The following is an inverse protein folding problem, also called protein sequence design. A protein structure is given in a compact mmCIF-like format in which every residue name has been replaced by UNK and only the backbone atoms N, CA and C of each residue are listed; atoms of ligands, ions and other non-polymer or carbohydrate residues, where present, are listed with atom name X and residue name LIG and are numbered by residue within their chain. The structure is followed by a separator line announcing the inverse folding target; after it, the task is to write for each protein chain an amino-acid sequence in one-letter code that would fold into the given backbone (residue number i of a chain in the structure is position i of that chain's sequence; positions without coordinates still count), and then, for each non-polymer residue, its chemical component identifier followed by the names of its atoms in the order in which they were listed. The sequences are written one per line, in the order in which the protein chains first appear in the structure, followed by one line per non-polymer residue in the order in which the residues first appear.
data_IF_339152902509
#
_entry.id   IF_339152902509
#
_cell.length_a   1.000
_cell.length_b   1.000
_cell.length_c   1.000
_cell.angle_alpha   90.00
_cell.angle_beta   90.00
_cell.angle_gamma   90.00
#
_symmetry.space_group_name_H-M   'P 1'
#
loop_
_entity.id
_entity.type
_entity.pdbx_description
1 polymer ?
#
# COMPACT_ATOMS: atom_id res chain seq x y z
N UNK A 1 -10.45 -4.36 12.67
CA UNK A 1 -10.30 -4.92 11.41
C UNK A 1 -9.90 -2.71 10.66
N UNK A 2 -9.25 -2.95 10.04
CA UNK A 2 -9.20 -1.27 9.19
C UNK A 2 -9.97 -1.64 8.10
N UNK A 3 -10.99 -0.71 7.77
CA UNK A 3 -11.76 -0.05 6.89
C UNK A 3 -10.67 0.17 5.83
N UNK A 4 -9.52 0.89 5.80
CA UNK A 4 -8.70 1.30 4.81
C UNK A 4 -8.14 -0.05 4.02
N UNK A 5 -7.45 -1.18 5.00
CA UNK A 5 -7.34 -2.49 4.37
C UNK A 5 -8.42 -3.09 3.22
N UNK A 6 -9.55 -2.96 3.70
CA UNK A 6 -10.27 -4.04 3.29
C UNK A 6 -10.98 -2.99 1.85
N UNK A 7 -11.06 -1.83 2.09
CA UNK A 7 -11.32 -0.84 0.83
C UNK A 7 -10.26 -0.80 -0.09
N UNK A 8 -8.99 -1.05 0.57
CA UNK A 8 -7.69 -0.95 -0.61
C UNK A 8 -8.21 -2.32 -1.66
N UNK A 9 -8.47 -3.41 -0.90
CA UNK A 9 -8.14 -5.03 -1.81
C UNK A 9 -9.21 -4.80 -2.42
N UNK A 10 -10.65 -4.46 -2.34
CA UNK A 10 -11.64 -4.34 -2.67
C UNK A 10 -11.26 -2.91 -4.46
N UNK A 11 -11.06 -2.14 -3.91
CA UNK A 11 -10.81 -1.77 -4.77
C UNK A 11 -9.82 -1.65 -6.11
N UNK A 12 -8.67 -2.83 -5.84
CA UNK A 12 -8.17 -3.40 -6.76
C UNK A 12 -8.52 -4.37 -7.67
N UNK A 13 -9.76 -4.65 -7.29
CA UNK A 13 -10.64 -5.79 -8.01
C UNK A 13 -11.21 -5.22 -8.88
N UNK A 14 -11.58 -4.53 -8.53
CA UNK A 14 -12.30 -3.22 -9.67
C UNK A 14 -11.82 -2.12 -10.51
N UNK A 15 -10.56 -2.09 -10.68
CA UNK A 15 -9.84 -1.52 -11.04
C UNK A 15 -9.18 -1.67 -12.81
N UNK A 16 -9.54 -2.56 -13.33
CA UNK A 16 -9.56 -3.03 -14.66
C UNK A 16 -9.47 -2.21 -16.01
N UNK A 17 -9.40 -0.89 -15.42
CA UNK A 17 -9.80 0.07 -16.93
C UNK A 17 -8.60 0.24 -16.92
N UNK A 18 -7.79 0.06 -18.50
CA UNK A 18 -6.50 0.24 -19.19
C UNK A 18 -5.85 1.49 -19.04
N UNK A 19 -6.71 2.70 -18.33
CA UNK A 19 -5.69 4.11 -18.11
C UNK A 19 -5.07 4.36 -16.21
N UNK A 20 -6.02 3.73 -15.55
CA UNK A 20 -5.47 3.23 -14.16
C UNK A 20 -4.29 2.26 -14.21
N UNK A 21 -4.70 1.12 -15.02
CA UNK A 21 -3.22 -0.26 -15.03
C UNK A 21 -1.71 0.34 -15.46
N UNK A 22 -1.99 1.68 -16.54
CA UNK A 22 -0.42 2.25 -16.87
C UNK A 22 -0.73 3.05 -15.63
N UNK A 23 -1.25 3.65 -14.61
CA UNK A 23 -0.64 4.70 -13.46
C UNK A 23 -0.30 3.66 -12.51
N UNK A 24 -0.74 2.40 -11.95
CA UNK A 24 -0.44 1.14 -11.45
C UNK A 24 1.17 0.56 -11.44
N UNK A 25 1.30 0.10 -12.97
CA UNK A 25 2.43 0.09 -13.71
C UNK A 25 3.43 0.91 -13.04
N UNK A 26 3.06 2.23 -13.26
CA UNK A 26 4.24 2.83 -13.26
C UNK A 26 5.11 3.46 -12.26
N UNK A 27 3.83 3.03 -10.97
CA UNK A 27 4.18 3.04 -9.50
C UNK A 27 4.61 2.08 -9.26
N UNK A 28 4.21 0.81 -9.63
CA UNK A 28 5.17 -0.79 -9.39
C UNK A 28 6.71 -0.60 -9.76
N UNK A 29 6.51 -0.23 -10.75
CA UNK A 29 8.02 0.01 -11.61
C UNK A 29 8.78 1.08 -10.62
N UNK A 30 8.38 2.34 -10.18
CA UNK A 30 8.77 3.26 -9.56
C UNK A 30 9.41 2.88 -8.13
N UNK A 31 9.06 1.70 -7.23
CA UNK A 31 9.28 1.08 -6.22
C UNK A 31 10.26 0.16 -6.65
N UNK A 32 10.48 -0.44 -8.02
CA UNK A 32 11.44 -1.64 -8.05
C UNK A 32 13.01 -0.63 -8.22
N UNK A 33 12.56 0.34 -8.92
CA UNK A 33 13.87 1.14 -9.61
C UNK A 33 14.42 1.86 -7.95
N UNK A 34 13.56 2.25 -7.32
CA UNK A 34 14.15 2.50 -6.00
C UNK A 34 14.44 1.67 -4.95
N UNK A 35 13.93 0.34 -4.91
CA UNK A 35 14.41 -0.57 -4.14
C UNK A 35 15.75 -0.94 -5.03
N UNK A 36 16.00 -1.19 -5.85
CA UNK A 36 17.28 -1.70 -6.81
C UNK A 36 18.53 -0.46 -6.41
N UNK A 37 17.64 0.49 -5.99
CA UNK A 37 18.70 1.65 -5.71
C UNK A 37 19.32 1.60 -4.77
N UNK A 38 18.27 1.38 -3.31
CA UNK A 38 18.82 1.44 -1.96
C UNK A 38 19.47 0.38 -1.59
N UNK A 39 19.24 -1.30 -2.14
CA UNK A 39 19.91 -2.45 -1.70
C UNK A 39 20.54 -3.10 -2.88
N UNK A 40 20.72 -2.43 -4.26
CA UNK A 40 21.50 -3.60 -4.89
C UNK A 40 19.97 -3.80 -5.91
N UNK A 41 20.81 -4.32 -6.89
CA UNK A 41 19.95 -4.95 -7.85
C UNK A 41 19.58 -6.63 -7.79
N UNK A 42 20.46 -7.16 -6.82
CA UNK A 42 20.35 -8.87 -6.65
C UNK A 42 19.22 -8.47 -5.79
N UNK A 43 18.00 -9.55 -6.30
CA UNK A 43 16.79 -9.95 -5.14
C UNK A 43 17.30 -10.70 -4.36
N UNK A 44 18.27 -11.44 -4.42
CA UNK A 44 18.48 -12.70 -3.33
C UNK A 44 18.94 -11.94 -1.76
N UNK A 45 20.01 -10.69 -2.37
CA UNK A 45 20.79 -9.76 -1.07
C UNK A 45 19.40 -8.62 -1.20
N UNK A 46 18.67 -8.70 -1.35
CA UNK A 46 17.62 -7.36 -1.46
C UNK A 46 15.91 -7.61 -1.44
N UNK A 47 15.47 -8.08 0.50
CA UNK A 47 14.23 -8.51 0.27
C UNK A 47 13.37 -7.51 -0.15
N UNK A 48 13.43 -6.51 -0.12
CA UNK A 48 12.70 -5.11 -0.87
C UNK A 48 12.49 -5.16 -2.22
N UNK A 49 13.31 -5.08 -2.37
CA UNK A 49 13.56 -5.25 -4.24
C UNK A 49 12.51 -7.03 -4.96
N UNK A 50 12.76 -7.89 -3.83
CA UNK A 50 12.36 -9.10 -4.03
C UNK A 50 10.74 -9.08 -4.19
N UNK A 51 10.33 -8.16 -3.07
CA UNK A 51 8.62 -8.29 -2.48
C UNK A 51 8.46 -7.28 -3.35
N UNK A 52 9.25 -6.06 -3.98
CA UNK A 52 8.33 -5.54 -5.15
C UNK A 52 8.51 -5.90 -6.90
N UNK A 53 8.94 -7.13 -6.57
CA UNK A 53 9.33 -7.66 -7.67
C UNK A 53 8.10 -8.40 -7.98
N UNK A 54 7.55 -9.32 -6.61
CA UNK A 54 6.46 -10.19 -6.52
C UNK A 54 5.29 -9.10 -7.10
N UNK A 55 5.13 -8.02 -6.20
CA UNK A 55 4.08 -7.57 -6.06
C UNK A 55 3.71 -6.96 -7.63
N UNK A 56 4.73 -6.39 -8.37
CA UNK A 56 4.76 -6.36 -9.73
C UNK A 56 4.51 -7.35 -10.84
N UNK A 57 4.97 -8.45 -10.47
CA UNK A 57 4.57 -9.84 -11.49
C UNK A 57 3.23 -10.15 -10.91
N UNK A 58 2.50 -10.12 -9.99
CA UNK A 58 1.38 -10.21 -9.61
C UNK A 58 0.34 -9.37 -10.11
N UNK A 59 0.91 -8.04 -10.25
CA UNK A 59 -0.08 -7.42 -10.50
C UNK A 59 -0.22 -7.28 -12.48
N UNK A 60 0.89 -8.18 -13.00
CA UNK A 60 0.69 -8.49 -14.29
C UNK A 60 1.69 -7.49 -15.24
N UNK A 61 3.21 -6.80 -14.22
CA UNK A 61 4.00 -6.02 -15.20
C UNK A 61 4.91 -6.50 -16.11
N UNK A 62 4.46 -5.93 -17.10
CA UNK A 62 5.50 -6.91 -18.00
C UNK A 62 7.16 -7.53 -17.64
N UNK A 63 7.99 -8.36 -17.54
CA UNK A 63 9.20 -8.81 -17.03
C UNK A 63 10.41 -7.85 -17.61
N UNK A 64 10.07 -7.11 -19.26
CA UNK A 64 10.97 -6.39 -19.44
C UNK A 64 11.42 -5.29 -19.13
N UNK A 65 10.11 -4.80 -17.89
CA UNK A 65 9.62 -3.03 -17.82
C UNK A 65 10.30 -3.63 -16.19
N UNK A 66 10.24 -4.73 -15.48
CA UNK A 66 10.74 -4.65 -14.32
C UNK A 66 12.21 -5.13 -14.34
N UNK A 67 12.90 -5.74 -15.08
CA UNK A 67 13.95 -5.90 -16.05
C UNK A 67 15.10 -4.76 -15.89
N UNK A 68 14.53 -3.79 -16.62
CA UNK A 68 14.86 -2.31 -17.00
C UNK A 68 14.81 -1.58 -15.97
N UNK A 69 13.93 -1.68 -14.84
CA UNK A 69 13.57 -0.69 -13.51
C UNK A 69 15.16 -1.40 -12.80
N UNK A 70 15.26 -2.25 -12.77
CA UNK A 70 16.13 -3.30 -11.65
C UNK A 70 17.41 -2.34 -12.22
N UNK A 71 18.35 -2.76 -13.09
CA UNK A 71 19.19 -1.98 -14.24
C UNK A 71 19.38 -0.83 -13.74
N UNK A 72 18.17 -0.05 -14.30
CA UNK A 72 17.89 1.92 -13.61
C UNK A 72 18.52 1.66 -12.10
N UNK A 73 17.70 1.08 -11.49
CA UNK A 73 17.99 1.71 -9.74
C UNK A 73 19.38 1.04 -9.70
N UNK A 74 19.73 0.17 -10.15
CA UNK A 74 21.17 -0.38 -9.41
C UNK A 74 22.48 0.28 -10.33
N UNK A 75 22.34 0.84 -10.86
CA UNK A 75 23.13 2.16 -11.32
C UNK A 75 23.89 1.47 -12.74
N UNK A 76 23.45 0.03 -13.30
CA UNK A 76 23.97 -0.98 -14.38
C UNK A 76 23.74 0.19 -15.74
N UNK A 77 22.73 1.48 -16.23
CA UNK A 77 22.26 1.48 -17.16
C UNK A 77 22.71 3.57 -17.25
N UNK A 78 23.18 3.95 -16.01
CA UNK A 78 23.50 5.66 -16.06
C UNK A 78 22.50 6.56 -15.80
N UNK A 79 22.55 7.18 -14.58
CA UNK A 79 20.77 8.66 -14.96
C UNK A 79 19.94 7.96 -14.35
N UNK A 80 19.67 7.62 -13.17
CA UNK A 80 18.35 7.52 -12.94
C UNK A 80 18.06 8.94 -12.32
N UNK A 81 16.48 9.30 -12.18
CA UNK A 81 15.54 10.44 -10.85
C UNK A 81 16.40 9.95 -9.81
N UNK A 82 16.71 11.37 -9.39
CA UNK A 82 16.30 11.33 -7.57
C UNK A 82 15.44 11.32 -6.48
N UNK A 83 14.76 9.74 -6.84
CA UNK A 83 13.38 10.07 -5.85
C UNK A 83 13.62 10.36 -4.15
N UNK A 84 13.06 10.56 -4.15
CA UNK A 84 12.81 10.89 -2.43
C UNK A 84 11.63 10.70 -2.30
N UNK A 85 11.51 9.69 -0.78
CA UNK A 85 9.97 9.77 -0.41
C UNK A 85 9.53 10.69 0.43
N UNK A 86 8.51 10.90 0.56
CA UNK A 86 8.41 12.69 1.15
C UNK A 86 7.25 11.98 1.92
N UNK A 87 6.61 12.12 3.84
CA UNK A 87 5.34 11.71 3.97
C UNK A 87 4.97 12.99 4.20
N UNK A 88 3.37 13.17 3.71
CA UNK A 88 2.34 14.77 3.79
C UNK A 88 1.00 13.75 5.01
N UNK A 89 0.74 14.95 5.75
CA UNK A 89 -0.23 15.27 6.75
C UNK A 89 -1.30 15.71 6.37
N UNK A 90 -2.21 15.11 6.53
CA UNK A 90 -3.86 16.17 6.41
C UNK A 90 -5.18 15.04 7.25
N UNK A 91 -5.83 16.05 7.20
CA UNK A 91 -7.65 15.98 7.73
C UNK A 91 -8.25 15.93 6.23
N UNK A 92 -9.05 14.88 6.04
CA UNK A 92 -9.99 14.52 5.10
C UNK A 92 -11.24 14.69 5.49
N UNK A 93 -12.64 14.95 5.09
CA UNK A 93 -14.08 14.59 5.28
C UNK A 93 -14.27 14.05 6.87
N UNK A 94 -15.06 14.55 7.38
CA UNK A 94 -15.44 14.03 8.48
C UNK A 94 -14.09 14.19 10.12
N UNK A 95 -13.11 14.17 9.56
CA UNK A 95 -12.05 14.68 10.51
C UNK A 95 -11.25 13.61 10.15
N UNK A 96 -11.25 12.56 9.41
CA UNK A 96 -10.54 11.35 9.30
C UNK A 96 -8.50 11.86 8.67
N UNK A 97 -8.43 11.28 9.54
CA UNK A 97 -6.95 11.72 9.31
C UNK A 97 -6.12 10.81 7.94
N UNK A 98 -5.15 11.36 7.57
CA UNK A 98 -4.72 11.20 6.44
C UNK A 98 -3.31 11.22 6.16
N UNK A 99 -2.65 10.30 5.81
CA UNK A 99 -1.14 9.93 5.51
C UNK A 99 -0.90 9.85 3.78
N UNK A 100 -0.38 10.38 3.22
CA UNK A 100 -0.07 10.62 1.76
C UNK A 100 1.61 10.48 1.70
N UNK A 101 1.98 9.44 1.10
CA UNK A 101 3.60 8.84 0.55
C UNK A 101 3.60 9.18 -0.92
N UNK A 102 4.29 9.86 -1.00
CA UNK A 102 4.70 10.70 -2.25
C UNK A 102 6.51 9.83 -2.39
N UNK A 103 6.59 9.36 -4.02
CA UNK A 103 7.74 9.26 -4.28
C UNK A 103 8.16 9.46 -5.23
N UNK A 104 8.73 11.33 -5.12
CA UNK A 104 8.89 11.87 -6.16
C UNK A 104 10.67 12.70 -6.11
N UNK A 105 10.47 13.11 -7.42
CA UNK A 105 12.17 13.87 -8.04
C UNK A 105 11.43 15.19 -7.83
N UNK A 106 10.69 15.94 -7.47
CA UNK A 106 10.28 16.84 -7.33
C UNK A 106 9.53 17.56 -6.35
N UNK A 107 9.90 18.12 -5.48
CA UNK A 107 9.15 18.20 -3.99
C UNK A 107 8.12 18.81 -4.01
N UNK A 108 8.24 20.18 -4.81
CA UNK A 108 7.20 20.93 -4.95
C UNK A 108 6.11 20.81 -5.78
N UNK A 109 6.73 20.14 -6.58
CA UNK A 109 5.26 19.58 -7.15
C UNK A 109 4.27 18.47 -6.87
N UNK A 110 4.92 17.77 -6.27
CA UNK A 110 4.45 17.07 -5.01
C UNK A 110 2.96 17.64 -3.97
N UNK A 111 4.16 18.25 -3.50
CA UNK A 111 3.31 19.13 -2.32
C UNK A 111 2.11 20.28 -3.06
N UNK A 112 2.44 20.59 -4.46
CA UNK A 112 1.29 21.27 -4.89
C UNK A 112 0.06 20.64 -5.09
N UNK A 113 0.30 19.42 -5.60
CA UNK A 113 -0.30 18.34 -6.38
C UNK A 113 -1.68 17.80 -4.86
N UNK A 114 -1.04 17.21 -3.99
CA UNK A 114 -1.31 16.87 -2.97
C UNK A 114 -2.06 17.68 -2.22
N UNK A 115 -1.88 19.08 -2.31
CA UNK A 115 -2.40 20.18 -1.62
C UNK A 115 -3.93 20.79 -2.29
N UNK A 116 -3.79 20.65 -3.75
CA UNK A 116 -5.25 20.74 -4.27
C UNK A 116 -5.91 19.55 -4.81
N UNK A 117 -5.52 18.36 -4.76
CA UNK A 117 -6.31 17.12 -4.16
C UNK A 117 -7.06 16.95 -2.49
N UNK A 118 -6.56 17.42 -1.97
CA UNK A 118 -7.03 17.65 -0.94
C UNK A 118 -7.89 18.75 -0.35
N UNK A 119 -7.51 19.98 -0.93
CA UNK A 119 -8.66 21.15 -1.01
C UNK A 119 -9.90 20.86 -1.53
N UNK A 120 -9.55 20.31 -3.01
CA UNK A 120 -10.57 20.32 -3.83
C UNK A 120 -11.83 19.09 -3.69
N UNK A 121 -11.49 18.29 -2.57
CA UNK A 121 -11.92 16.82 -1.41
C UNK A 121 -12.76 17.09 0.00
N UNK A 122 -12.43 18.61 -0.47
CA UNK A 122 -12.85 18.95 1.39
C UNK A 122 -12.06 18.18 2.40
N UNK A 123 -10.60 18.33 2.08
CA UNK A 123 -9.57 17.83 3.22
C UNK A 123 -8.70 19.34 3.13
N UNK A 124 -7.71 18.98 3.97
CA UNK A 124 -6.63 20.15 4.13
C UNK A 124 -5.62 19.55 5.16
N UNK A 125 -4.24 20.07 4.35
CA UNK A 125 -2.68 19.94 4.22
C UNK A 125 -2.86 19.83 5.97
N UNK A 126 -2.26 19.62 6.64
CA UNK A 126 -1.76 19.86 8.34
C UNK A 126 -0.01 19.95 8.45
N UNK A 127 0.58 20.42 9.48
CA UNK A 127 2.09 20.40 9.53
C UNK A 127 1.97 18.86 10.03
N UNK A 128 3.33 18.57 10.06
CA UNK A 128 4.33 17.44 10.09
C UNK A 128 3.86 17.00 11.83
N UNK A 129 3.90 16.07 11.68
CA UNK A 129 3.74 15.35 13.17
C UNK A 129 1.94 15.41 13.66
N UNK A 130 0.76 16.23 13.16
CA UNK A 130 -0.18 16.63 13.20
C UNK A 130 -1.30 15.22 13.42
N UNK A 131 -1.16 14.47 12.50
CA UNK A 131 -1.32 12.88 12.12
C UNK A 131 -1.22 11.29 12.66
N UNK A 132 0.35 11.87 12.08
CA UNK A 132 1.33 10.35 11.85
C UNK A 132 1.53 9.25 13.04
N UNK A 133 1.41 10.17 14.40
CA UNK A 133 1.49 9.43 15.86
C UNK A 133 0.01 8.48 15.71
N UNK A 134 -1.25 8.83 14.69
CA UNK A 134 -2.70 7.68 14.68
C UNK A 134 -1.89 6.40 13.83
N UNK A 135 -0.60 6.47 13.36
CA UNK A 135 -0.49 5.27 12.51
C UNK A 135 0.84 4.59 13.39
N UNK A 136 0.41 3.25 12.68
CA UNK A 136 1.62 1.92 13.70
C UNK A 136 2.66 1.58 12.45
N UNK A 137 3.47 1.74 12.19
CA UNK A 137 4.42 1.39 11.26
C UNK A 137 3.99 -0.57 11.06
N UNK A 138 3.49 -1.22 10.87
CA UNK A 138 3.13 -2.82 10.57
C UNK A 138 3.93 -3.24 9.38
N UNK A 139 4.44 -4.72 9.70
CA UNK A 139 4.18 -5.63 8.03
C UNK A 139 3.02 -6.12 7.81
N UNK A 140 1.92 -6.24 6.78
CA UNK A 140 0.98 -6.46 6.54
C UNK A 140 1.00 -7.31 4.92
N UNK A 141 0.69 -8.74 5.29
CA UNK A 141 0.75 -9.45 4.21
C UNK A 141 -0.81 -9.99 3.98
N UNK A 142 -1.10 -9.74 2.59
CA UNK A 142 -2.20 -10.04 2.03
C UNK A 142 -2.44 -11.68 1.13
N UNK A 143 -2.82 -12.61 1.86
CA UNK A 143 -3.51 -13.70 1.21
C UNK A 143 -4.39 -13.87 0.50
N UNK A 144 -4.57 -14.76 -0.53
CA UNK A 144 -6.02 -14.68 -1.05
C UNK A 144 -6.60 -15.97 -0.61
N UNK A 145 -7.92 -15.99 -0.09
CA UNK A 145 -8.74 -17.05 0.31
C UNK A 145 -8.90 -18.60 -0.40
N UNK A 146 -8.30 -19.51 -0.24
CA UNK A 146 -8.36 -20.96 -0.87
C UNK A 146 -8.88 -21.81 -0.31
N UNK A 147 -9.22 -22.85 -0.90
CA UNK A 147 -10.53 -23.74 -0.63
C UNK A 147 -9.77 -24.79 0.64
N UNK A 148 -10.39 -25.04 1.83
CA UNK A 148 -9.75 -25.21 3.11
C UNK A 148 -8.96 -24.62 3.65
N UNK A 149 -8.71 -23.31 3.13
CA UNK A 149 -7.26 -22.42 4.27
C UNK A 149 -8.06 -21.42 4.95
N UNK A 150 -8.26 -22.07 6.51
CA UNK A 150 -8.79 -20.82 7.26
C UNK A 150 -8.03 -20.01 8.20
N UNK A 151 -8.94 -19.13 9.21
CA UNK A 151 -7.94 -18.09 9.85
C UNK A 151 -6.95 -18.81 10.94
N UNK A 152 -7.47 -20.00 11.49
CA UNK A 152 -6.75 -20.62 12.26
C UNK A 152 -5.46 -21.43 11.70
N UNK A 153 -5.79 -21.96 10.78
CA UNK A 153 -4.28 -22.76 9.96
C UNK A 153 -3.12 -21.74 9.43
N UNK A 154 -3.62 -20.52 8.95
CA UNK A 154 -2.73 -19.45 8.17
C UNK A 154 -2.37 -18.58 9.90
N UNK A 155 -3.00 -18.38 11.09
CA UNK A 155 -2.19 -18.36 11.63
C UNK A 155 -1.02 -19.26 12.70
N UNK A 156 -1.22 -20.04 12.67
CA UNK A 156 -0.89 -21.92 13.17
C UNK A 156 0.88 -21.59 11.94
N UNK A 157 0.70 -20.93 10.83
CA UNK A 157 2.04 -21.17 9.89
C UNK A 157 2.59 -20.13 9.78
N UNK A 158 2.50 -18.52 10.89
CA UNK A 158 3.05 -17.81 10.25
C UNK A 158 3.23 -17.59 12.18
N UNK A 159 2.79 -17.82 13.23
CA UNK A 159 2.58 -17.35 14.48
C UNK A 159 4.43 -17.19 14.76
N UNK A 160 4.55 -18.41 14.78
CA UNK A 160 6.17 -18.55 15.31
C UNK A 160 6.96 -17.48 14.60
N UNK A 161 6.66 -17.09 13.06
CA UNK A 161 7.49 -16.26 12.43
C UNK A 161 7.36 -14.72 13.16
N UNK A 162 6.37 -14.44 13.73
CA UNK A 162 6.37 -13.30 14.05
C UNK A 162 5.11 -12.44 14.18
N UNK A 163 4.17 -13.03 13.19
CA UNK A 163 2.45 -12.35 13.29
C UNK A 163 2.19 -12.71 14.61
N UNK A 164 1.37 -10.96 14.54
CA UNK A 164 0.52 -10.89 15.64
C UNK A 164 -1.24 -10.94 15.54
N UNK A 165 -1.78 -10.60 14.37
CA UNK A 165 -2.68 -10.92 13.96
C UNK A 165 -3.00 -11.56 12.54
N UNK A 166 -4.47 -12.20 12.40
CA UNK A 166 -5.14 -12.43 10.87
C UNK A 166 -6.21 -12.24 11.18
N UNK A 167 -6.49 -11.21 10.02
CA UNK A 167 -7.95 -10.60 9.79
C UNK A 167 -8.63 -11.27 8.75
N UNK A 168 -10.22 -11.35 8.49
CA UNK A 168 -10.84 -11.50 7.55
C UNK A 168 -11.05 -10.67 6.87
N UNK A 169 -10.70 -9.71 5.65
CA UNK A 169 -11.09 -9.07 4.74
C UNK A 169 -12.22 -9.38 3.98
N UNK A 170 -12.71 -10.35 3.95
CA UNK A 170 -14.02 -11.49 2.80
C UNK A 170 -13.21 -12.05 2.03
N UNK A 171 -12.75 -11.81 1.26
CA UNK A 171 -11.86 -12.25 -0.30
C UNK A 171 -10.48 -12.80 0.44
N UNK A 172 -9.80 -12.20 1.22
CA UNK A 172 -8.54 -12.51 1.63
C UNK A 172 -8.58 -12.23 3.23
N UNK A 173 -7.21 -12.46 3.36
CA UNK A 173 -6.38 -12.45 4.84
C UNK A 173 -5.87 -11.72 5.00
N UNK A 174 -5.26 -10.74 5.58
CA UNK A 174 -4.91 -9.52 6.41
C UNK A 174 -3.70 -10.32 7.20
N UNK A 175 -2.61 -10.38 6.96
CA UNK A 175 -1.74 -10.44 8.46
C UNK A 175 -0.62 -10.09 8.49
N UNK A 176 -0.36 -9.38 10.13
CA UNK A 176 -0.58 -8.35 10.24
C UNK A 176 1.28 -8.67 11.62
N UNK A 177 2.25 -8.60 11.30
CA UNK A 177 3.05 -8.77 12.20
C UNK A 177 3.80 -6.97 12.71
N UNK A 178 5.37 -6.75 13.52
CA UNK A 178 6.14 -5.97 13.09
C UNK A 178 6.80 -5.94 11.82
N UNK A 179 6.72 -4.30 11.30
CA UNK A 179 7.77 -3.86 10.39
C UNK A 179 8.73 -4.87 9.68
N UNK A 180 9.49 -5.18 10.70
CA UNK A 180 10.84 -5.76 10.65
C UNK A 180 10.74 -7.46 10.67
N UNK A 181 9.48 -8.13 10.76
CA UNK A 181 9.22 -9.33 11.07
C UNK A 181 8.76 -9.52 9.61
N UNK A 182 7.79 -9.10 8.75
CA UNK A 182 7.65 -9.23 7.20
C UNK A 182 8.24 -10.21 6.75
N UNK A 183 9.34 -10.16 6.07
CA UNK A 183 10.37 -11.18 5.79
C UNK A 183 9.95 -12.24 6.34
N UNK A 184 9.76 -12.72 7.76
CA UNK A 184 10.28 -13.76 8.11
C UNK A 184 8.96 -14.63 8.27
N UNK A 185 7.95 -13.73 8.52
CA UNK A 185 6.53 -14.31 8.20
C UNK A 185 6.36 -14.89 6.71
N UNK A 186 6.52 -13.93 5.91
CA UNK A 186 6.46 -14.03 4.08
C UNK A 186 7.26 -15.46 3.63
N UNK A 187 8.36 -15.72 4.67
CA UNK A 187 9.34 -16.97 4.15
C UNK A 187 8.58 -18.17 4.83
N UNK A 188 7.61 -17.97 5.78
CA UNK A 188 6.97 -19.25 6.70
C UNK A 188 5.65 -19.39 5.79
N UNK A 189 4.86 -18.10 5.15
CA UNK A 189 4.17 -18.54 4.28
C UNK A 189 4.46 -20.05 3.06
N UNK A 190 5.66 -19.04 2.46
CA UNK A 190 6.18 -19.81 1.26
C UNK A 190 6.86 -21.29 2.05
N UNK A 191 7.04 -21.52 3.03
CA UNK A 191 7.27 -22.70 3.40
C UNK A 191 6.15 -23.85 3.39
N UNK A 192 4.94 -22.81 3.74
CA UNK A 192 3.96 -23.73 4.12
C UNK A 192 3.41 -23.57 2.63
N UNK A 193 3.75 -23.58 1.65
CA UNK A 193 2.76 -23.40 0.79
C UNK A 193 1.98 -22.90 0.34
N UNK A 194 1.62 -21.86 0.91
CA UNK A 194 0.64 -20.77 0.86
C UNK A 194 0.94 -19.44 0.40
N UNK A 195 0.12 -19.12 -0.95
CA UNK A 195 0.17 -18.14 -1.77
C UNK A 195 -0.22 -16.76 -1.24
N UNK A 196 0.67 -15.74 -1.44
CA UNK A 196 -0.03 -14.28 -0.81
C UNK A 196 0.18 -13.45 -2.30
N UNK A 197 -0.68 -12.37 -2.10
CA UNK A 197 -0.71 -11.26 -3.25
C UNK A 197 0.25 -10.29 -2.79
N UNK A 198 0.50 -9.28 -1.45
CA UNK A 198 1.65 -8.15 -1.44
C UNK A 198 2.40 -8.90 0.27
N UNK A 199 3.28 -8.88 0.29
CA UNK A 199 4.18 -8.21 1.20
C UNK A 199 4.82 -7.54 1.39
N UNK A 200 4.35 -6.03 2.60
CA UNK A 200 5.22 -4.97 2.64
C UNK A 200 4.95 -4.63 4.54
N UNK A 201 6.00 -3.38 4.49
CA UNK A 201 5.67 -2.16 5.33
C UNK A 201 4.89 -1.20 5.30
N UNK A 202 3.83 -1.01 5.48
CA UNK A 202 2.90 -0.70 5.62
C UNK A 202 2.19 0.36 7.03
N UNK A 203 1.32 1.37 6.76
CA UNK A 203 1.00 2.14 7.73
C UNK A 203 -0.34 2.00 8.19
N UNK A 204 -0.75 1.42 9.35
CA UNK A 204 -1.69 0.81 9.89
C UNK A 204 -2.59 2.14 10.97
N UNK A 205 -3.61 2.41 10.91
CA UNK A 205 -4.54 3.43 12.04
C UNK A 205 -4.46 2.52 13.19
N UNK A 206 -4.14 3.41 14.58
CA UNK A 206 -4.43 2.72 16.01
C UNK A 206 -5.88 3.41 16.34
N UNK A 207 -6.17 4.54 15.76
CA UNK A 207 -7.33 5.03 16.58
C UNK A 207 -8.53 5.30 14.48
N UNK A 208 -9.50 4.78 14.60
CA UNK A 208 -10.58 4.93 13.42
C UNK A 208 -11.65 6.12 13.40
N UNK A 209 -12.14 6.29 12.29
CA UNK A 209 -13.17 6.73 12.33
C UNK A 209 -14.35 6.58 11.60
N UNK A 210 -15.23 6.08 12.74
CA UNK A 210 -16.34 5.62 11.17
C UNK A 210 -17.08 6.36 10.88
N UNK A 211 -17.35 5.89 9.50
CA UNK A 211 -18.34 6.57 8.39
C UNK A 211 -19.37 5.90 7.77
N UNK A 212 -20.07 6.60 7.67
CA UNK A 212 -21.43 6.75 6.74
C UNK A 212 -21.52 6.80 5.35
N UNK A 213 -22.64 5.99 4.66
CA UNK A 213 -22.43 6.79 3.52
C UNK A 213 -22.01 7.52 2.27
N UNK A 214 -21.94 8.94 3.15
CA UNK A 214 -22.20 9.89 2.71
C UNK A 214 -20.68 10.19 3.09
N UNK A 215 -20.03 10.06 4.30
CA UNK A 215 -19.06 10.04 4.87
C UNK A 215 -17.78 9.16 4.12
N UNK A 216 -18.26 8.01 3.82
CA UNK A 216 -17.67 7.24 2.82
C UNK A 216 -17.08 7.64 1.67
N UNK A 217 -18.36 8.32 1.14
CA UNK A 217 -18.76 8.25 -0.56
C UNK A 217 -17.19 9.89 -0.47
N UNK A 218 -17.33 10.67 0.40
CA UNK A 218 -16.61 12.09 0.50
C UNK A 218 -14.86 11.48 0.83
N UNK A 219 -14.23 10.62 1.46
CA UNK A 219 -13.28 10.19 1.66
C UNK A 219 -12.92 9.55 0.43
N UNK A 220 -13.61 8.29 0.21
CA UNK A 220 -12.83 7.81 -1.17
C UNK A 220 -12.63 8.44 -2.45
N UNK A 221 -13.12 9.64 -2.60
CA UNK A 221 -13.51 10.36 -3.69
C UNK A 221 -11.90 11.30 -3.64
N UNK A 222 -11.71 11.83 -1.80
CA UNK A 222 -10.47 12.29 -1.72
C UNK A 222 -9.10 11.43 -2.05
N UNK A 223 -8.89 10.74 -1.27
CA UNK A 223 -8.65 9.50 -1.63
C UNK A 223 -8.32 9.31 -3.38
N UNK A 224 -9.10 8.44 -4.07
CA UNK A 224 -8.31 8.48 -5.57
C UNK A 224 -8.42 9.86 -5.92
N UNK A 225 -8.97 11.07 -6.05
CA UNK A 225 -8.16 12.43 -6.43
C UNK A 225 -6.40 11.96 -5.60
N UNK A 226 -5.82 11.91 -4.39
CA UNK A 226 -4.75 11.83 -4.40
C UNK A 226 -3.82 11.13 -4.75
N UNK A 227 -4.40 9.30 -5.02
CA UNK A 227 -3.53 8.83 -5.76
C UNK A 227 -3.68 9.10 -7.26
N UNK A 228 -4.25 9.90 -7.96
CA UNK A 228 -4.81 10.01 -9.47
C UNK A 228 -2.65 10.51 -9.55
N UNK A 229 -2.25 11.42 -8.51
CA UNK A 229 -1.22 12.23 -8.68
C UNK A 229 -0.08 11.26 -8.92
N UNK A 230 0.82 11.09 -9.76
CA UNK A 230 1.99 10.09 -10.45
C UNK A 230 2.98 10.03 -9.02
N UNK A 231 3.13 11.22 -8.20
CA UNK A 231 4.00 11.33 -7.55
C UNK A 231 3.71 10.50 -6.15
N UNK A 232 2.16 10.66 -6.50
CA UNK A 232 1.45 9.27 -4.75
C UNK A 232 1.45 7.98 -4.84
N UNK A 233 2.04 7.42 -3.99
CA UNK A 233 2.58 6.06 -4.15
C UNK A 233 1.43 5.42 -3.27
N UNK A 234 1.20 5.79 -1.69
CA UNK A 234 0.49 5.54 -1.02
C UNK A 234 -0.58 6.31 -0.36
N UNK A 235 -1.99 5.98 -0.39
CA UNK A 235 -2.25 7.13 0.83
C UNK A 235 -3.09 5.84 2.23
N UNK A 236 -2.51 6.87 3.29
CA UNK A 236 -3.29 5.86 4.48
C UNK A 236 -4.68 6.83 5.02
N UNK A 237 -5.66 5.94 5.80
CA UNK A 237 -6.61 6.88 6.35
C UNK A 237 -7.44 6.68 7.32
N UNK A 238 -7.39 6.60 8.50
CA UNK A 238 -8.09 6.02 9.55
C UNK A 238 -9.11 5.83 9.87
N UNK A 239 -10.10 6.16 8.97
CA UNK A 239 -11.48 5.63 8.46
C UNK A 239 -12.08 4.29 8.80
N UNK A 240 -13.29 4.13 9.18
CA UNK A 240 -13.90 2.73 9.55
C UNK A 240 -15.31 2.53 8.63
N UNK A 241 -15.52 1.75 8.04
CA UNK A 241 -16.90 1.55 7.43
C UNK A 241 -17.30 0.22 7.32
N UNK A 242 -18.80 -0.19 8.18
CA UNK A 242 -19.29 -1.45 7.40
C UNK A 242 -19.26 -1.49 6.20
N UNK A 243 -19.71 -3.32 6.34
CA UNK A 243 -19.46 -3.99 5.05
C UNK A 243 -20.60 -3.70 4.32
N UNK A 244 -22.31 -3.18 5.02
CA UNK A 244 -23.21 -2.73 4.19
C UNK A 244 -22.75 -1.17 3.50
N UNK A 245 -21.83 -0.68 4.30
CA UNK A 245 -21.42 0.36 3.54
C UNK A 245 -20.29 0.67 2.40
N UNK A 246 -19.60 -0.53 2.56
CA UNK A 246 -18.80 -0.48 1.37
C UNK A 246 -19.34 -1.54 0.30
N UNK A 247 -20.67 -2.13 0.70
CA UNK A 247 -21.43 -2.75 -0.89
C UNK A 247 -21.58 -1.61 -1.50
N UNK A 248 -22.20 -0.53 -0.73
CA UNK A 248 -23.06 1.10 -1.56
C UNK A 248 -22.04 1.71 -2.67
N UNK A 249 -20.97 1.87 -2.19
CA UNK A 249 -20.27 2.86 -1.98
C UNK A 249 -18.63 2.69 -2.54
N UNK A 250 -18.56 1.01 -2.90
CA UNK A 250 -17.31 0.53 -3.32
C UNK A 250 -17.63 0.27 -4.60
#
# INVERSE_FOLDING_TARGET
MSGHSKWATTKHKKAVIDAKRGKLFAKLIKNIEVAARQGGGDPAGNPTLYDAIQKARKSSVPLDNIERAVKRGSGAEGGGADWQTIMYEGYGPNGVAVLVECLTDNRNRAAGEVRVAMTRNGGSMADPGSVAYMFNRKGVIIVPKADGLTEDDLLMAVLEAGAEEVNDLGESFEVVSEATDVVAVRTALQASEIDYDSAEATFLPSVTVPLDEDGATKVFRLIEALEDSDDVQNVYANFDVSDDVMEKVG
#
